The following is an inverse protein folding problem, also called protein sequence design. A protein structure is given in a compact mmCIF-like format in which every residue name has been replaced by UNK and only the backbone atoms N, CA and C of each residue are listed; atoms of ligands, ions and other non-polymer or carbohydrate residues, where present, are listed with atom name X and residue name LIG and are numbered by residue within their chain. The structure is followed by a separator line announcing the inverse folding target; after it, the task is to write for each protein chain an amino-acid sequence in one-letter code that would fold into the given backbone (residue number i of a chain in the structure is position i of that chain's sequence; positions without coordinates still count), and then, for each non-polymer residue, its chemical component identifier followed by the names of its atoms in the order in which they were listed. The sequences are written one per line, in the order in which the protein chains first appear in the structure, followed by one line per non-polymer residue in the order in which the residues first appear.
data_IF_510626978792
#
_entry.id   IF_510626978792
#
_cell.length_a   1.000
_cell.length_b   1.000
_cell.length_c   1.000
_cell.angle_alpha   90.00
_cell.angle_beta   90.00
_cell.angle_gamma   90.00
#
_symmetry.space_group_name_H-M   'P 1'
#
loop_
_entity.id
_entity.type
_entity.pdbx_description
1 polymer ?
#
# COMPACT_ATOMS: atom_id res chain seq x y z
N UNK A 1 -0.01 -22.18 -2.68
CA UNK A 1 0.61 -21.92 -1.45
C UNK A 1 1.52 -20.35 -1.61
N UNK A 2 1.45 -20.38 -2.39
CA UNK A 2 2.48 -18.79 -2.48
C UNK A 2 1.55 -17.48 -1.44
N UNK A 3 0.28 -17.51 -2.34
CA UNK A 3 -0.70 -16.54 -2.21
C UNK A 3 -0.50 -15.98 -0.07
N UNK A 4 -1.29 -17.25 0.17
CA UNK A 4 -0.76 -17.70 1.93
C UNK A 4 0.20 -17.12 3.10
N UNK A 5 1.44 -17.17 2.37
CA UNK A 5 2.47 -17.18 2.81
C UNK A 5 2.99 -15.63 2.33
N UNK A 6 2.39 -15.37 1.59
CA UNK A 6 3.15 -13.35 0.99
C UNK A 6 2.33 -12.90 1.21
N UNK A 7 1.07 -13.27 1.50
CA UNK A 7 -0.34 -12.09 1.41
C UNK A 7 0.17 -11.01 3.19
N UNK A 8 0.64 -11.58 4.11
CA UNK A 8 1.24 -10.71 5.40
C UNK A 8 2.18 -10.01 5.43
N UNK A 9 2.87 -10.23 3.86
CA UNK A 9 4.46 -8.92 3.68
C UNK A 9 3.71 -7.65 3.12
N UNK A 10 2.92 -7.42 2.73
CA UNK A 10 2.22 -6.31 1.60
C UNK A 10 1.27 -5.54 2.18
N UNK A 11 1.48 -4.21 2.38
CA UNK A 11 0.25 -3.40 3.09
C UNK A 11 -1.03 -3.34 2.52
N UNK A 12 -0.80 -3.44 1.15
CA UNK A 12 -2.10 -3.42 0.16
C UNK A 12 -2.16 -5.25 -0.99
N UNK A 13 -2.78 -5.49 -1.35
CA UNK A 13 -3.04 -6.87 -1.68
C UNK A 13 -3.81 -6.86 -3.21
N UNK A 14 -3.56 -6.89 -4.17
CA UNK A 14 -4.55 -7.01 -5.16
C UNK A 14 -4.36 -8.12 -5.57
N UNK A 15 -6.01 -8.74 -5.55
CA UNK A 15 -6.77 -9.69 -6.20
C UNK A 15 -7.76 -9.80 -7.21
N UNK A 16 -6.84 -9.80 -8.45
CA UNK A 16 -7.38 -10.46 -9.77
C UNK A 16 -7.92 -11.90 -9.78
N UNK A 17 -8.87 -12.19 -10.18
CA UNK A 17 -8.60 -13.69 -9.66
C UNK A 17 -11.00 -13.96 -10.02
N UNK A 18 -10.97 -15.09 -10.47
CA UNK A 18 -12.08 -16.13 -10.54
C UNK A 18 -12.74 -15.86 -8.79
N UNK A 19 -13.90 -15.90 -7.99
CA UNK A 19 -14.27 -16.18 -7.15
C UNK A 19 -15.42 -17.48 -7.41
N UNK A 20 -16.06 -18.22 -6.88
CA UNK A 20 -17.08 -18.70 -6.88
C UNK A 20 -17.90 -18.85 -5.53
N UNK A 21 -18.90 -18.65 -5.19
CA UNK A 21 -19.60 -19.31 -4.25
C UNK A 21 -20.24 -20.32 -4.70
N UNK A 22 -20.11 -21.65 -3.69
CA UNK A 22 -20.39 -23.05 -4.25
C UNK A 22 -21.79 -23.17 -3.87
N UNK A 23 -22.54 -23.30 -5.38
CA UNK A 23 -24.10 -23.73 -5.40
C UNK A 23 -24.35 -25.02 -4.20
N UNK A 24 -23.46 -25.61 -4.12
CA UNK A 24 -23.95 -26.68 -3.10
C UNK A 24 -23.80 -27.00 -1.35
N UNK A 25 -23.72 -25.28 -1.05
CA UNK A 25 -23.41 -25.57 0.68
C UNK A 25 -21.91 -25.34 0.83
N UNK A 26 -20.84 -25.83 -0.07
CA UNK A 26 -19.98 -25.59 0.07
C UNK A 26 -19.14 -23.98 0.23
N UNK A 27 -18.20 -24.14 1.17
CA UNK A 27 -17.42 -22.63 1.46
C UNK A 27 -16.75 -21.92 0.41
N UNK A 28 -17.31 -20.49 -0.11
CA UNK A 28 -16.66 -19.30 -0.80
C UNK A 28 -15.22 -20.25 -0.97
N UNK A 29 -14.63 -19.82 -2.45
CA UNK A 29 -13.69 -20.11 -3.14
C UNK A 29 -12.82 -18.96 -4.04
N UNK A 30 -11.57 -18.33 -3.98
CA UNK A 30 -10.68 -17.89 -4.96
C UNK A 30 -9.76 -19.02 -5.51
N UNK A 31 -9.84 -18.55 -6.47
CA UNK A 31 -8.91 -19.38 -7.87
C UNK A 31 -7.49 -18.70 -8.14
N UNK A 32 -6.72 -19.44 -8.06
CA UNK A 32 -5.34 -18.77 -8.28
C UNK A 32 -4.39 -19.42 -9.37
N UNK A 33 -3.81 -19.30 -9.93
CA UNK A 33 -3.15 -19.70 -11.22
C UNK A 33 -2.70 -21.04 -11.20
N UNK A 34 -2.24 -21.88 -9.62
CA UNK A 34 -1.43 -22.70 -9.11
C UNK A 34 -2.55 -23.39 -7.91
N UNK A 35 -3.54 -23.09 -7.52
CA UNK A 35 -4.56 -23.54 -6.73
C UNK A 35 -5.34 -23.04 -5.89
N UNK A 36 -6.64 -23.32 -5.43
CA UNK A 36 -7.96 -23.00 -4.77
C UNK A 36 -7.32 -22.45 -3.44
N UNK A 37 -7.95 -21.20 -2.94
CA UNK A 37 -8.16 -20.79 -1.90
C UNK A 37 -9.59 -20.57 -1.24
N UNK A 38 -9.77 -21.84 -0.10
CA UNK A 38 -10.90 -21.78 0.52
C UNK A 38 -11.22 -20.50 1.53
N UNK A 39 -12.18 -20.22 1.97
CA UNK A 39 -12.78 -19.45 3.04
C UNK A 39 -11.50 -20.09 4.51
N UNK A 40 -11.96 -20.93 4.68
CA UNK A 40 -11.67 -21.93 5.87
C UNK A 40 -9.97 -21.72 5.85
N UNK A 41 -9.05 -21.52 4.70
CA UNK A 41 -7.65 -21.20 4.78
C UNK A 41 -7.50 -19.73 4.83
N UNK A 42 -8.60 -18.67 4.74
CA UNK A 42 -8.04 -17.61 5.07
C UNK A 42 -8.18 -17.30 6.80
N UNK A 43 -9.15 -17.78 7.06
CA UNK A 43 -9.17 -18.05 8.32
C UNK A 43 -8.21 -18.95 9.09
N UNK A 44 -7.60 -19.68 8.71
CA UNK A 44 -6.14 -19.73 9.41
C UNK A 44 -4.67 -18.75 9.35
N UNK A 45 -5.06 -17.97 8.43
CA UNK A 45 -4.28 -16.48 8.60
C UNK A 45 -4.01 -16.24 9.93
N UNK A 46 -2.76 -16.12 10.37
CA UNK A 46 -2.02 -15.58 11.69
C UNK A 46 -2.41 -14.04 11.68
N UNK A 47 -3.08 -14.03 12.52
CA UNK A 47 -3.27 -12.43 13.08
C UNK A 47 -2.07 -11.17 13.04
N UNK A 48 -0.72 -11.68 13.04
CA UNK A 48 -0.10 -11.20 12.95
C UNK A 48 0.34 -10.55 11.03
N UNK A 49 -0.69 -9.64 10.61
CA UNK A 49 -0.79 -9.75 9.08
C UNK A 49 -0.56 -8.08 8.79
N UNK A 50 0.67 -7.46 8.44
CA UNK A 50 0.77 -6.28 7.84
C UNK A 50 -0.11 -5.79 6.81
N UNK A 51 -0.79 -6.52 6.16
CA UNK A 51 -2.20 -6.19 5.12
C UNK A 51 -2.81 -5.40 5.69
N UNK A 52 -3.31 -4.34 5.22
CA UNK A 52 -4.48 -3.44 5.63
C UNK A 52 -5.75 -3.13 4.71
N UNK A 53 -5.14 -3.75 3.12
CA UNK A 53 -6.40 -3.52 1.90
C UNK A 53 -6.15 -4.77 1.64
N UNK A 54 -6.90 -5.36 1.04
CA UNK A 54 -7.29 -6.26 -0.04
C UNK A 54 -8.26 -6.02 -0.70
N UNK A 55 -7.62 -5.62 -2.49
CA UNK A 55 -8.71 -5.10 -3.25
C UNK A 55 -9.31 -6.49 -3.55
N UNK A 56 -10.72 -7.12 -3.96
CA UNK A 56 -10.61 -8.09 -4.47
C UNK A 56 -11.53 -7.91 -6.03
N UNK A 57 -10.49 -8.01 -7.30
CA UNK A 57 -12.07 -7.97 -8.04
C UNK A 57 -11.76 -9.27 -9.08
N UNK A 58 -12.88 -9.87 -7.99
CA UNK A 58 -13.10 -11.22 -8.62
C UNK A 58 -15.10 -11.15 -9.06
N UNK A 59 -14.95 -11.53 -10.11
CA UNK A 59 -16.32 -11.45 -10.28
C UNK A 59 -16.84 -12.65 -9.92
N UNK A 60 -18.18 -12.25 -9.85
CA UNK A 60 -19.28 -13.66 -8.96
C UNK A 60 -19.49 -14.15 -10.35
N UNK A 61 -19.09 -14.96 -10.63
CA UNK A 61 -20.26 -16.03 -11.71
C UNK A 61 -21.29 -16.17 -11.15
N UNK A 62 -22.52 -15.86 -11.89
CA UNK A 62 -23.61 -15.94 -11.41
C UNK A 62 -23.84 -17.29 -11.75
N UNK A 63 -23.77 -18.30 -10.49
CA UNK A 63 -24.32 -19.58 -10.69
C UNK A 63 -25.51 -19.75 -9.82
N UNK A 64 -26.61 -19.28 -9.64
CA UNK A 64 -27.55 -19.90 -9.20
C UNK A 64 -28.44 -19.49 -7.89
N UNK A 65 -29.60 -19.01 -7.90
CA UNK A 65 -30.50 -18.48 -6.83
C UNK A 65 -29.74 -18.06 -5.13
N UNK A 66 -28.43 -17.66 -5.42
CA UNK A 66 -27.71 -17.31 -4.35
C UNK A 66 -27.95 -15.82 -4.59
N UNK A 67 -28.46 -14.65 -3.20
CA UNK A 67 -28.49 -13.30 -3.60
C UNK A 67 -27.28 -12.46 -4.03
N UNK A 68 -27.48 -11.72 -4.96
CA UNK A 68 -25.99 -11.04 -5.34
C UNK A 68 -25.30 -10.41 -4.48
N UNK A 69 -24.22 -10.93 -4.23
CA UNK A 69 -23.41 -10.51 -3.46
C UNK A 69 -22.61 -11.10 -1.76
N UNK A 70 -23.72 -12.10 -1.58
CA UNK A 70 -23.15 -13.22 -0.02
C UNK A 70 -21.97 -14.14 -0.65
N UNK A 71 -21.14 -14.18 -1.67
CA UNK A 71 -19.99 -14.73 -1.84
C UNK A 71 -18.91 -14.13 -1.58
N UNK A 72 -19.50 -12.79 -1.96
CA UNK A 72 -17.97 -11.34 -1.82
C UNK A 72 -18.15 -10.98 -0.38
N UNK A 73 -19.01 -10.82 0.23
CA UNK A 73 -19.28 -10.71 1.81
C UNK A 73 -18.74 -11.46 2.23
N UNK A 74 -18.64 -13.17 2.21
CA UNK A 74 -18.41 -14.37 2.47
C UNK A 74 -16.87 -14.25 2.33
N UNK A 75 -16.26 -14.03 1.24
CA UNK A 75 -14.81 -13.68 1.58
C UNK A 75 -14.25 -12.65 1.48
N UNK A 76 -15.02 -11.34 2.05
CA UNK A 76 -14.78 -10.47 3.01
C UNK A 76 -14.95 -10.74 4.89
N UNK A 77 -15.61 -11.19 4.74
CA UNK A 77 -15.64 -11.96 6.41
C UNK A 77 -14.42 -12.47 6.69
N UNK A 78 -13.93 -13.51 5.67
CA UNK A 78 -12.77 -14.49 5.53
C UNK A 78 -11.54 -13.47 5.79
N UNK A 79 -11.30 -12.88 4.81
CA UNK A 79 -10.10 -11.75 5.06
C UNK A 79 -10.45 -11.13 6.47
N UNK A 80 -11.40 -10.67 7.13
CA UNK A 80 -11.48 -9.61 7.80
C UNK A 80 -11.01 -10.57 9.05
N UNK A 81 -11.63 -11.86 9.29
CA UNK A 81 -11.20 -12.86 10.63
C UNK A 81 -9.63 -13.46 10.49
N UNK A 82 -9.04 -13.32 9.38
CA UNK A 82 -7.88 -13.46 9.33
C UNK A 82 -7.14 -12.13 9.93
N UNK A 83 -7.41 -10.77 10.36
CA UNK A 83 -7.60 -9.84 10.72
C UNK A 83 -6.70 -8.13 9.58
N UNK A 84 -7.36 -8.71 8.52
CA UNK A 84 -7.18 -7.66 7.07
C UNK A 84 -8.39 -6.56 7.62
N UNK A 85 -8.10 -5.28 8.27
CA UNK A 85 -9.22 -4.49 8.46
C UNK A 85 -10.09 -4.20 7.61
N UNK A 86 -9.56 -3.93 6.00
CA UNK A 86 -10.33 -3.57 5.08
C UNK A 86 -9.97 -4.35 3.79
N UNK A 87 -11.72 -4.36 2.66
CA UNK A 87 -11.73 -5.02 1.46
C UNK A 87 -12.43 -4.40 0.71
N UNK A 88 -11.62 -3.89 -0.34
CA UNK A 88 -12.20 -2.88 -1.83
C UNK A 88 -13.13 -4.30 -2.62
N UNK A 89 -14.01 -4.69 -2.85
CA UNK A 89 -14.72 -5.72 -3.19
C UNK A 89 -15.86 -5.57 -4.47
N UNK A 90 -16.01 -5.96 -6.09
CA UNK A 90 -16.56 -6.36 -6.75
C UNK A 90 -17.54 -6.71 -6.41
N UNK A 91 -19.16 -6.19 -6.36
CA UNK A 91 -20.72 -6.70 -6.18
C UNK A 91 -21.10 -7.42 -6.93
N UNK A 92 -20.40 -6.95 -8.69
CA UNK A 92 -20.92 -7.93 -9.96
C UNK A 92 -19.92 -7.49 -11.09
N UNK A 93 -20.44 -8.93 -11.81
CA UNK A 93 -19.35 -7.83 -13.18
C UNK A 93 -19.40 -7.24 -13.87
N UNK A 94 -18.29 -6.56 -13.91
CA UNK A 94 -17.94 -5.41 -14.51
C UNK A 94 -16.97 -5.59 -15.69
N UNK A 95 -16.90 -4.31 -16.21
CA UNK A 95 -16.24 -4.25 -17.61
C UNK A 95 -14.54 -3.87 -16.94
N UNK A 96 -13.98 -4.82 -17.15
CA UNK A 96 -12.15 -5.06 -16.64
C UNK A 96 -11.89 -3.90 -17.01
N UNK A 97 -11.99 -2.92 -18.09
CA UNK A 97 -11.05 -1.99 -18.30
C UNK A 97 -11.70 -0.81 -17.10
N UNK A 98 -12.80 -0.48 -16.91
CA UNK A 98 -13.54 0.42 -15.83
C UNK A 98 -13.11 -0.05 -14.52
N UNK A 99 -12.66 -1.13 -14.14
CA UNK A 99 -12.33 -1.74 -13.32
C UNK A 99 -10.52 -1.37 -12.65
N UNK A 100 -10.16 -1.35 -14.10
CA UNK A 100 -8.91 -1.03 -13.80
C UNK A 100 -8.48 0.00 -13.95
N UNK A 101 -8.88 1.18 -14.43
CA UNK A 101 -8.92 2.00 -14.58
C UNK A 101 -9.27 2.90 -12.86
N UNK A 102 -10.14 2.51 -12.25
CA UNK A 102 -10.69 3.11 -11.00
C UNK A 102 -9.52 2.10 -9.78
N UNK A 103 -9.15 1.22 -10.26
CA UNK A 103 -8.20 0.98 -9.12
C UNK A 103 -6.80 1.51 -9.26
N UNK A 104 -6.48 2.01 -10.67
CA UNK A 104 -5.31 2.66 -10.54
C UNK A 104 -5.18 4.50 -10.14
N UNK A 105 -6.74 4.78 -10.24
CA UNK A 105 -6.37 6.13 -9.42
C UNK A 105 -6.92 5.73 -7.93
N UNK A 106 -7.29 4.72 -7.69
CA UNK A 106 -7.34 3.97 -6.12
C UNK A 106 -6.16 4.37 -5.99
N UNK A 107 -5.38 3.64 -5.98
CA UNK A 107 -3.77 3.62 -5.44
C UNK A 107 -3.05 4.68 -5.73
N UNK A 108 -3.37 5.57 -6.49
CA UNK A 108 -2.60 7.09 -6.68
C UNK A 108 -3.27 8.02 -5.60
N UNK A 109 -4.26 8.22 -5.02
CA UNK A 109 -4.67 8.65 -3.68
C UNK A 109 -4.55 7.69 -2.29
N UNK A 110 -4.81 6.39 -2.02
CA UNK A 110 -4.18 5.96 -1.48
C UNK A 110 -2.86 6.30 -0.90
N UNK A 111 -1.84 6.49 -1.82
CA UNK A 111 -0.63 6.51 -2.22
C UNK A 111 0.10 8.15 -1.50
N UNK A 112 -1.08 9.12 -1.88
CA UNK A 112 -1.48 10.36 -1.08
C UNK A 112 -1.97 10.42 0.16
N UNK A 113 -2.13 9.65 0.91
CA UNK A 113 -2.44 9.37 2.45
C UNK A 113 -3.92 9.71 2.74
N UNK A 114 -4.81 10.07 1.17
CA UNK A 114 -6.13 9.60 1.86
C UNK A 114 -6.52 8.44 2.10
N UNK A 115 -7.45 8.72 3.14
CA UNK A 115 -8.57 7.67 3.83
C UNK A 115 -9.07 6.96 2.80
N UNK A 116 -9.31 5.62 2.78
CA UNK A 116 -9.69 5.08 1.68
C UNK A 116 -11.06 4.66 0.97
N UNK A 117 -11.98 5.20 2.03
CA UNK A 117 -13.68 5.87 1.44
C UNK A 117 -13.35 6.48 0.53
N UNK A 118 -12.23 7.56 0.75
CA UNK A 118 -12.66 9.09 0.41
C UNK A 118 -11.96 8.33 -0.97
N UNK A 119 -10.11 7.83 -1.33
CA UNK A 119 -9.70 7.30 -2.04
C UNK A 119 -10.32 6.61 -2.88
N UNK A 120 -11.50 6.19 -2.94
CA UNK A 120 -12.21 4.99 -3.68
C UNK A 120 -13.36 6.04 -3.76
N UNK A 121 -13.53 7.18 -3.38
CA UNK A 121 -14.29 7.98 -3.75
C UNK A 121 -13.87 8.80 -5.19
N UNK A 122 -12.94 9.28 -5.00
CA UNK A 122 -12.23 10.40 -5.95
C UNK A 122 -11.96 9.52 -7.00
N UNK A 123 -11.77 7.89 -7.03
CA UNK A 123 -11.16 6.91 -8.19
C UNK A 123 -12.19 7.17 -8.92
N UNK A 124 -13.28 6.83 -8.26
CA UNK A 124 -14.84 6.68 -9.40
C UNK A 124 -15.21 7.89 -9.42
N UNK A 125 -14.99 9.62 -9.10
CA UNK A 125 -15.22 10.42 -9.58
C UNK A 125 -13.96 11.02 -11.43
N UNK A 126 -13.35 10.53 -10.87
CA UNK A 126 -12.38 10.87 -11.86
C UNK A 126 -12.20 9.83 -12.85
N UNK A 127 -12.88 8.51 -12.53
CA UNK A 127 -13.50 7.45 -13.75
C UNK A 127 -14.79 8.46 -14.49
N UNK A 128 -15.67 8.92 -13.76
CA UNK A 128 -17.07 9.31 -14.28
C UNK A 128 -17.00 10.57 -15.14
N UNK A 129 -15.78 10.86 -14.69
CA UNK A 129 -15.25 12.66 -15.11
C UNK A 129 -14.35 12.43 -16.61
N UNK A 130 -14.03 11.09 -16.83
CA UNK A 130 -13.03 10.83 -17.87
C UNK A 130 -13.82 10.08 -19.35
N UNK A 131 -15.21 9.20 -18.59
CA UNK A 131 -15.81 8.22 -19.16
C UNK A 131 -16.69 8.83 -19.92
N UNK A 132 -17.19 8.07 -21.45
CA UNK A 132 -18.31 8.33 -22.24
C UNK A 132 -19.69 8.08 -21.77
N UNK A 133 -20.72 8.80 -22.42
CA UNK A 133 -21.69 8.73 -21.53
C UNK A 133 -22.39 7.56 -21.04
N UNK A 134 -21.78 6.24 -21.82
CA UNK A 134 -22.24 5.06 -21.74
C UNK A 134 -21.67 4.46 -20.45
N UNK A 135 -20.33 4.80 -20.67
CA UNK A 135 -19.58 4.30 -19.65
C UNK A 135 -19.59 4.64 -18.01
N UNK A 136 -20.27 6.09 -18.35
CA UNK A 136 -20.74 6.82 -16.80
C UNK A 136 -21.96 6.30 -16.38
N UNK A 137 -22.75 5.27 -16.92
CA UNK A 137 -23.41 4.59 -15.87
C UNK A 137 -23.04 3.86 -14.69
N UNK A 138 -23.76 3.74 -13.70
CA UNK A 138 -23.64 3.03 -12.47
C UNK A 138 -23.03 1.61 -12.25
N UNK A 139 -23.68 0.91 -13.57
CA UNK A 139 -23.05 -0.52 -13.76
C UNK A 139 -21.29 -0.43 -13.86
N UNK A 140 -20.82 0.52 -14.45
CA UNK A 140 -19.33 0.42 -14.16
C UNK A 140 -18.36 1.01 -13.22
N UNK A 141 -19.19 1.94 -12.92
CA UNK A 141 -18.19 1.88 -11.21
C UNK A 141 -18.83 2.20 -9.89
N UNK A 142 -20.38 1.68 -9.94
CA UNK A 142 -20.65 1.43 -8.29
C UNK A 142 -20.36 0.10 -8.25
N UNK A 143 -20.35 -0.82 -8.63
CA UNK A 143 -19.95 -2.03 -8.03
C UNK A 143 -19.06 -2.18 -7.04
N UNK A 144 -17.74 -1.47 -7.41
CA UNK A 144 -16.29 -1.79 -6.39
C UNK A 144 -16.99 -0.68 -4.83
N UNK A 145 -17.14 -1.69 -3.83
CA UNK A 145 -17.17 -1.33 -2.34
C UNK A 145 -15.98 -1.57 -1.44
N UNK A 146 -16.12 -0.57 -0.42
CA UNK A 146 -15.17 -0.61 0.65
C UNK A 146 -16.00 -1.08 1.94
N UNK A 147 -15.34 -2.07 2.50
CA UNK A 147 -15.94 -2.89 3.54
C UNK A 147 -14.53 -2.94 4.69
N UNK A 148 -15.18 -2.68 5.56
CA UNK A 148 -14.32 -2.53 7.11
C UNK A 148 -13.82 -0.99 7.39
N UNK A 149 -12.38 -0.89 7.67
CA UNK A 149 -12.08 0.57 8.20
C UNK A 149 -11.50 1.21 7.10
N UNK A 150 -12.01 2.07 7.01
CA UNK A 150 -11.70 3.39 6.32
C UNK A 150 -10.99 4.32 6.43
N UNK A 151 -9.71 3.95 7.44
CA UNK A 151 -9.00 5.30 7.76
C UNK A 151 -7.64 4.61 6.67
N UNK A 152 -6.92 6.11 6.36
CA UNK A 152 -5.85 5.82 5.86
C UNK A 152 -4.59 4.40 5.81
N UNK A 153 -4.00 4.40 5.03
CA UNK A 153 -3.11 3.38 4.82
C UNK A 153 -1.78 3.50 5.86
N UNK A 154 -1.25 3.11 6.90
CA UNK A 154 -0.67 3.39 7.51
C UNK A 154 1.23 2.44 7.12
N UNK A 155 1.90 3.78 6.13
CA UNK A 155 3.01 2.67 5.32
C UNK A 155 4.08 3.67 6.32
N UNK A 156 4.36 2.23 6.91
CA UNK A 156 5.62 2.31 8.06
C UNK A 156 6.82 2.79 6.92
N UNK A 157 7.54 3.95 7.40
CA UNK A 157 8.24 4.29 6.08
C UNK A 157 9.53 4.29 7.71
N UNK A 158 10.26 2.98 7.54
CA UNK A 158 11.24 3.11 7.67
C UNK A 158 12.36 3.86 7.94
N UNK A 159 12.24 5.09 8.30
CA UNK A 159 13.37 5.90 7.69
C UNK A 159 14.27 5.37 8.98
N UNK A 160 15.55 4.73 8.16
CA UNK A 160 16.80 4.61 9.34
C UNK A 160 17.64 5.73 9.38
N UNK A 161 17.38 5.90 11.23
CA UNK A 161 17.56 7.29 11.74
C UNK A 161 19.36 7.21 11.70
N UNK A 162 19.37 6.23 11.64
CA UNK A 162 21.20 5.25 11.31
C UNK A 162 21.70 6.50 10.34
N UNK A 163 21.15 6.54 8.67
CA UNK A 163 21.50 7.47 8.00
C UNK A 163 21.42 9.23 8.61
N UNK A 164 21.08 9.93 9.37
CA UNK A 164 20.71 10.66 9.97
C UNK A 164 22.24 10.94 10.94
N UNK A 165 22.25 10.10 11.99
CA UNK A 165 23.11 9.79 12.82
C UNK A 165 24.47 9.88 11.98
N UNK A 166 24.88 9.47 11.12
CA UNK A 166 26.03 8.68 10.32
C UNK A 166 25.94 10.18 9.48
N UNK A 167 25.02 11.20 8.46
CA UNK A 167 25.53 12.14 8.22
C UNK A 167 25.92 13.44 9.47
N UNK A 168 25.29 13.66 10.66
CA UNK A 168 25.66 14.27 11.59
C UNK A 168 26.72 14.29 12.06
N UNK A 169 27.28 12.81 12.40
CA UNK A 169 29.08 12.25 12.66
C UNK A 169 29.69 13.00 11.23
N UNK A 170 29.74 12.49 10.08
CA UNK A 170 30.56 13.05 8.95
C UNK A 170 30.34 14.46 9.31
N UNK A 171 29.39 15.21 9.17
CA UNK A 171 29.48 16.80 9.05
C UNK A 171 30.40 16.76 10.35
N UNK A 172 30.50 16.63 11.75
CA UNK A 172 31.10 16.84 13.05
C UNK A 172 33.03 16.53 12.92
N UNK A 173 32.70 15.65 12.00
CA UNK A 173 34.37 15.87 11.58
C UNK A 173 35.06 16.56 10.84
N UNK A 174 33.97 16.79 9.69
CA UNK A 174 34.18 17.88 8.80
C UNK A 174 34.61 18.92 9.22
N UNK A 175 33.81 19.68 10.11
CA UNK A 175 33.90 21.01 11.22
C UNK A 175 34.87 20.71 11.53
N UNK A 176 35.49 19.88 12.36
CA UNK A 176 36.26 19.67 12.97
C UNK A 176 37.63 19.68 12.58
N UNK A 177 37.74 19.11 11.29
CA UNK A 177 38.86 19.15 10.76
C UNK A 177 38.83 20.80 9.83
N UNK A 178 38.30 21.01 9.59
CA UNK A 178 38.19 23.01 9.17
C UNK A 178 38.81 23.26 10.43
N UNK A 179 38.35 23.21 11.27
CA UNK A 179 38.82 24.48 12.81
C UNK A 179 40.12 23.77 12.61
N UNK A 180 40.90 22.57 13.22
CA UNK A 180 41.80 22.51 13.28
C UNK A 180 42.75 22.60 11.95
N UNK A 181 42.72 22.83 11.03
CA UNK A 181 43.46 23.10 9.49
C UNK A 181 43.34 25.07 10.12
N UNK A 182 42.56 25.45 9.93
CA UNK A 182 42.87 27.32 10.60
C UNK A 182 43.26 27.23 11.74
N UNK A 183 43.51 26.88 13.02
CA UNK A 183 43.97 27.30 14.01
C UNK A 183 45.66 26.61 13.81
N UNK A 184 45.95 25.19 13.06
CA UNK A 184 47.61 25.03 12.77
C UNK A 184 47.68 26.19 11.63
N UNK A 185 47.15 26.72 10.86
CA UNK A 185 47.85 27.90 9.86
C UNK A 185 47.85 29.06 10.63
N UNK A 186 47.06 29.32 11.62
CA UNK A 186 46.90 30.53 12.34
C UNK A 186 47.95 30.37 13.42
N UNK A 187 48.73 29.32 13.64
CA UNK A 187 49.68 29.49 14.31
C UNK A 187 51.50 29.56 14.14
N UNK A 188 51.27 28.72 12.57
CA UNK A 188 52.25 28.99 11.63
C UNK A 188 52.69 30.68 11.20
N UNK A 189 51.60 30.83 11.00
CA UNK A 189 52.08 32.30 11.01
C UNK A 189 51.78 33.29 11.83
N UNK A 190 51.07 32.86 13.12
CA UNK A 190 51.68 33.87 14.33
C UNK A 190 53.34 33.43 15.00
N UNK A 191 54.03 32.15 14.44
CA UNK A 191 55.51 31.39 14.37
C UNK A 191 56.13 32.80 13.58
N UNK A 192 55.89 32.42 12.38
CA UNK A 192 56.17 33.19 11.38
C UNK A 192 56.69 34.47 11.67
N UNK A 193 55.89 35.49 12.44
CA UNK A 193 55.61 36.92 12.16
C UNK A 193 56.36 37.17 13.50
N UNK A 194 56.81 36.03 14.57
CA UNK A 194 57.49 36.13 15.51
C UNK A 194 58.97 35.92 15.19
N UNK A 195 59.42 35.33 14.44
CA UNK A 195 60.52 34.68 14.11
C UNK A 195 61.32 36.48 13.17
N UNK A 196 60.57 36.85 12.40
CA UNK A 196 60.43 37.85 11.57
C UNK A 196 60.70 39.40 12.41
N UNK A 197 59.97 39.34 13.92
CA UNK A 197 60.22 40.17 14.80
C UNK A 197 61.51 40.75 15.13
N UNK A 198 61.96 39.08 15.54
CA UNK A 198 63.21 39.06 16.07
C UNK A 198 64.53 38.86 15.52
N UNK A 199 64.53 39.13 14.37
CA UNK A 199 65.32 39.29 13.28
C UNK A 199 66.05 40.50 12.90
N UNK A 200 65.33 41.54 13.71
CA UNK A 200 65.71 43.21 13.48
C UNK A 200 66.64 43.67 12.87
N UNK A 201 65.61 43.35 11.45
CA UNK A 201 65.50 44.06 10.15
C UNK A 201 64.71 45.04 10.07
#
# INVERSE_FOLDING_TARGET
HNFINNVKNYNIVNVFSHANADRNGNEPVLFMQDSVIRLSELQLLSRTIATQLVILSACETNAGKSTAGEGIYSLARGFTAAGIPSIAATLWKADEQAIYDISVSFHKYLAQGLSKDRALQKAKLDFIAAASLEKSLPYYWANMILIGNPEPIEFTTNINFWWLIIALIVLSILVGYVYHKRFYQAKIRASQKKAFADSGI
#
